data_IF_453766765865
#
_entry.id   IF_453766765865
#
_cell.length_a   1.000
_cell.length_b   1.000
_cell.length_c   1.000
_cell.angle_alpha   90.00
_cell.angle_beta   90.00
_cell.angle_gamma   90.00
#
_symmetry.space_group_name_H-M   'P 1'
#
loop_
_entity.id
_entity.type
_entity.pdbx_description
1 polymer ?
#
# COMPACT_ATOMS: atom_id res chain seq x y z
N UNK A 1 -4.74 1.07 -12.76
CA UNK A 1 -5.53 -0.33 -13.54
C UNK A 1 -7.02 -0.39 -12.97
N UNK A 2 -7.40 0.22 -12.10
CA UNK A 2 -8.94 0.57 -11.49
C UNK A 2 -9.30 1.18 -12.65
N UNK A 3 -8.50 1.76 -13.56
CA UNK A 3 -9.18 3.31 -14.18
C UNK A 3 -9.29 2.25 -15.66
N UNK A 4 -7.72 1.50 -16.03
CA UNK A 4 -7.91 1.00 -17.29
C UNK A 4 -9.28 -0.22 -17.45
N UNK A 5 -9.14 -0.74 -16.55
CA UNK A 5 -10.21 -1.76 -16.08
C UNK A 5 -11.66 -1.20 -16.22
N UNK A 6 -11.84 0.21 -16.01
CA UNK A 6 -12.92 1.02 -16.04
C UNK A 6 -14.11 0.81 -17.53
N UNK A 7 -13.24 0.89 -18.22
CA UNK A 7 -13.78 0.73 -20.00
C UNK A 7 -14.58 -0.24 -20.43
N UNK A 8 -13.90 -1.22 -20.13
CA UNK A 8 -14.20 -2.82 -20.03
C UNK A 8 -15.61 -3.13 -19.01
N UNK A 9 -15.63 -2.95 -17.63
CA UNK A 9 -16.76 -3.07 -17.02
C UNK A 9 -17.36 -1.72 -17.10
N UNK A 10 -17.15 -0.82 -17.36
CA UNK A 10 -18.10 0.21 -18.13
C UNK A 10 -19.02 -0.22 -18.53
N UNK A 11 -18.44 -0.38 -20.02
CA UNK A 11 -19.04 -1.76 -20.85
C UNK A 11 -20.32 -2.80 -20.78
N UNK A 12 -19.27 -3.63 -20.18
CA UNK A 12 -20.68 -4.48 -19.14
C UNK A 12 -21.46 -3.93 -18.14
N UNK A 13 -21.42 -2.62 -17.49
CA UNK A 13 -22.46 -2.43 -16.77
C UNK A 13 -23.08 -1.98 -18.05
N UNK A 14 -23.30 -0.98 -18.21
CA UNK A 14 -23.94 -0.35 -19.91
C UNK A 14 -24.74 -1.41 -20.74
N UNK A 15 -24.10 -2.68 -20.75
CA UNK A 15 -24.93 -3.49 -21.88
C UNK A 15 -25.77 -4.50 -20.41
N UNK A 16 -25.44 -4.54 -19.03
CA UNK A 16 -26.04 -5.09 -18.54
C UNK A 16 -27.39 -4.99 -17.29
N UNK A 17 -27.43 -3.24 -17.48
CA UNK A 17 -28.15 -2.22 -16.93
C UNK A 17 -28.94 -1.55 -17.38
N UNK A 18 -30.36 -1.36 -17.70
CA UNK A 18 -31.21 -0.48 -18.74
C UNK A 18 -30.32 0.49 -18.64
N UNK A 19 -30.09 1.51 -19.43
CA UNK A 19 -29.56 2.41 -19.96
C UNK A 19 -29.82 4.61 -19.00
N UNK A 20 -29.97 4.09 -18.13
CA UNK A 20 -30.16 5.22 -16.91
C UNK A 20 -28.76 5.72 -15.69
N UNK A 21 -27.74 4.92 -16.42
CA UNK A 21 -26.97 4.97 -15.56
C UNK A 21 -25.83 6.05 -15.95
N UNK A 22 -25.43 6.89 -15.19
CA UNK A 22 -24.49 8.39 -16.17
C UNK A 22 -23.28 7.56 -15.20
N UNK A 23 -22.47 7.44 -16.39
CA UNK A 23 -20.91 6.99 -15.51
C UNK A 23 -19.97 8.89 -15.33
N UNK A 24 -19.70 8.53 -14.33
CA UNK A 24 -18.53 10.10 -13.95
C UNK A 24 -17.15 9.21 -14.19
N UNK A 25 -16.47 9.92 -14.79
CA UNK A 25 -15.13 9.90 -14.99
C UNK A 25 -13.99 10.81 -13.73
N UNK A 26 -13.72 10.21 -12.99
CA UNK A 26 -12.50 10.81 -12.01
C UNK A 26 -11.25 11.50 -12.61
N UNK A 27 -10.96 11.29 -14.00
CA UNK A 27 -10.09 12.79 -14.25
C UNK A 27 -10.42 14.19 -14.66
N UNK A 28 -12.08 13.66 -14.75
CA UNK A 28 -12.55 15.49 -14.78
C UNK A 28 -12.40 16.31 -13.38
N UNK A 29 -11.80 15.51 -12.17
CA UNK A 29 -11.68 15.73 -10.78
C UNK A 29 -10.70 16.43 -10.70
N UNK A 30 -9.22 15.78 -11.20
CA UNK A 30 -7.67 16.43 -10.93
C UNK A 30 -7.72 17.71 -11.32
N UNK A 31 -8.18 18.49 -11.33
CA UNK A 31 -8.11 20.07 -11.42
C UNK A 31 -8.07 20.43 -9.67
N UNK A 32 -8.38 19.43 -8.87
CA UNK A 32 -8.63 19.75 -7.40
C UNK A 32 -6.94 19.48 -7.05
N UNK A 33 -6.42 20.46 -6.63
CA UNK A 33 -4.89 20.63 -5.92
C UNK A 33 -5.22 19.12 -4.94
N UNK A 34 -4.09 18.20 -4.47
CA UNK A 34 -4.37 17.13 -3.23
C UNK A 34 -2.89 17.91 -3.15
N UNK A 35 -2.16 17.82 -1.34
CA UNK A 35 -1.09 17.73 -1.04
C UNK A 35 -0.24 16.93 -1.59
N UNK A 36 1.06 17.39 -1.65
CA UNK A 36 2.04 16.59 -2.33
C UNK A 36 3.20 15.07 -1.56
N UNK A 37 2.48 15.89 0.04
CA UNK A 37 2.93 14.72 1.14
C UNK A 37 2.07 13.01 0.72
N UNK A 38 1.14 12.87 0.11
CA UNK A 38 0.51 12.28 -0.07
C UNK A 38 1.09 10.97 -1.37
N UNK A 39 0.78 9.78 -1.33
CA UNK A 39 1.72 8.93 -2.53
C UNK A 39 0.65 8.92 -3.53
N UNK A 40 0.69 8.88 -4.86
CA UNK A 40 0.32 8.82 -5.85
C UNK A 40 -1.36 8.02 -5.86
N UNK A 41 -1.44 7.01 -5.54
CA UNK A 41 -2.39 6.75 -5.35
C UNK A 41 -3.70 7.08 -4.78
N UNK A 42 -3.25 7.28 -3.47
CA UNK A 42 -4.19 7.85 -2.30
C UNK A 42 -4.82 9.45 -2.76
N UNK A 43 -3.83 9.83 -3.62
CA UNK A 43 -4.05 11.03 -4.48
C UNK A 43 -5.48 11.03 -5.42
N UNK A 44 -5.21 9.52 -6.20
CA UNK A 44 -6.61 9.01 -7.32
C UNK A 44 -7.20 8.65 -6.54
N UNK A 45 -7.47 8.37 -5.41
CA UNK A 45 -8.63 8.02 -4.15
C UNK A 45 -9.03 9.56 -3.41
N UNK A 46 -8.62 9.92 -3.32
CA UNK A 46 -9.19 11.31 -3.03
C UNK A 46 -9.73 11.73 -4.20
N UNK A 47 -9.42 12.16 -4.82
CA UNK A 47 -9.95 12.62 -6.25
C UNK A 47 -11.77 11.85 -6.77
N UNK A 48 -11.49 10.48 -6.46
CA UNK A 48 -12.57 9.45 -6.54
C UNK A 48 -13.68 10.09 -5.40
N UNK A 49 -12.79 10.56 -4.00
CA UNK A 49 -14.27 10.95 -2.55
C UNK A 49 -14.85 11.92 -2.98
N UNK A 50 -13.99 13.27 -3.54
CA UNK A 50 -13.97 14.32 -4.76
C UNK A 50 -15.44 13.68 -5.40
N UNK A 51 -15.39 13.49 -6.53
CA UNK A 51 -16.06 12.79 -7.32
C UNK A 51 -17.24 12.40 -6.62
N UNK A 52 -17.55 11.67 -5.63
CA UNK A 52 -18.30 10.94 -4.96
C UNK A 52 -19.59 12.08 -4.45
N UNK A 53 -18.73 13.04 -3.43
CA UNK A 53 -19.31 14.09 -2.77
C UNK A 53 -19.76 15.11 -3.83
N UNK A 54 -19.12 15.74 -5.03
CA UNK A 54 -19.90 16.16 -5.71
C UNK A 54 -20.95 15.75 -6.44
N UNK A 55 -21.54 14.72 -6.84
CA UNK A 55 -22.53 14.04 -7.30
C UNK A 55 -23.78 14.18 -5.87
N UNK A 56 -23.25 13.90 -4.95
CA UNK A 56 -24.17 13.65 -3.93
C UNK A 56 -24.36 15.63 -2.78
N UNK A 57 -24.21 16.23 -4.00
CA UNK A 57 -23.91 17.51 -3.57
C UNK A 57 -23.64 18.06 -2.51
N UNK A 58 -23.03 17.64 -1.56
CA UNK A 58 -22.20 17.80 -0.47
C UNK A 58 -20.86 18.81 -0.90
N UNK A 59 -20.73 19.58 -0.07
CA UNK A 59 -19.96 21.06 -0.47
C UNK A 59 -18.48 20.67 0.31
N UNK A 60 -17.50 20.62 -0.68
CA UNK A 60 -16.03 20.04 -0.07
C UNK A 60 -15.29 21.55 0.40
N UNK A 61 -14.44 21.09 1.62
CA UNK A 61 -13.24 22.14 1.75
C UNK A 61 -12.07 20.76 1.51
N UNK A 62 -11.36 20.96 0.51
CA UNK A 62 -9.82 20.21 0.09
C UNK A 62 -8.86 20.60 0.96
N UNK A 63 -9.28 21.57 2.35
CA UNK A 63 -8.14 21.59 3.38
C UNK A 63 -8.06 20.80 4.27
N UNK A 64 -9.62 20.17 4.59
CA UNK A 64 -9.59 19.12 5.32
C UNK A 64 -9.09 17.69 5.34
N UNK A 65 -8.48 17.50 3.84
CA UNK A 65 -7.47 16.31 3.36
C UNK A 65 -5.90 16.94 3.15
N UNK A 66 -5.78 17.83 3.77
CA UNK A 66 -4.56 18.38 4.32
C UNK A 66 -3.38 17.55 5.28
N UNK A 67 -4.54 17.72 6.66
CA UNK A 67 -3.96 16.90 7.74
C UNK A 67 -4.72 15.92 8.46
N UNK A 68 -4.89 14.60 7.84
CA UNK A 68 -5.91 13.22 8.13
C UNK A 68 -4.62 12.73 7.46
N UNK A 69 -3.66 12.18 8.37
CA UNK A 69 -2.81 10.92 7.93
C UNK A 69 -3.63 9.72 7.66
N UNK A 70 -3.64 8.75 6.75
CA UNK A 70 -4.10 7.71 6.95
C UNK A 70 -3.56 6.48 7.37
N UNK A 71 -3.21 6.30 8.58
CA UNK A 71 -2.22 5.12 9.42
C UNK A 71 -2.45 3.78 8.23
N UNK A 72 -1.01 3.77 8.07
CA UNK A 72 -0.47 2.20 7.53
C UNK A 72 -0.87 2.74 5.86
N UNK A 73 -0.44 3.93 5.40
CA UNK A 73 -1.22 3.78 3.74
C UNK A 73 0.04 4.84 3.44
N UNK A 74 1.58 3.98 2.92
CA UNK A 74 2.18 4.65 2.53
C UNK A 74 2.56 5.69 3.76
N UNK A 75 2.59 5.73 4.90
CA UNK A 75 2.93 6.35 5.65
C UNK A 75 4.63 6.93 6.09
N UNK A 76 5.15 7.28 5.94
CA UNK A 76 6.50 8.16 6.70
C UNK A 76 6.37 8.55 7.85
N UNK A 77 6.93 7.26 9.25
CA UNK A 77 7.16 7.27 10.08
C UNK A 77 8.16 8.03 11.11
N UNK A 78 9.19 8.06 9.94
CA UNK A 78 10.84 8.37 10.07
C UNK A 78 11.30 8.61 8.77
N UNK A 79 12.44 9.84 9.03
CA UNK A 79 13.13 9.89 7.54
C UNK A 79 13.30 8.91 6.65
N UNK A 80 13.30 7.61 7.08
CA UNK A 80 14.10 6.52 6.34
C UNK A 80 12.83 5.56 6.27
N UNK A 81 11.94 5.37 7.27
CA UNK A 81 10.80 4.16 7.63
C UNK A 81 9.67 4.43 7.19
N UNK A 82 9.00 3.96 6.35
CA UNK A 82 7.88 3.72 5.86
C UNK A 82 7.08 2.40 5.74
N UNK A 83 5.75 2.67 6.40
CA UNK A 83 4.60 1.54 6.89
C UNK A 83 3.55 1.55 5.76
N UNK A 84 3.47 0.39 5.26
CA UNK A 84 2.08 0.31 4.82
C UNK A 84 1.50 -0.99 4.98
N UNK A 85 0.10 -1.29 5.21
CA UNK A 85 -0.64 -2.26 5.44
C UNK A 85 -1.26 -3.12 4.18
N UNK A 86 -0.82 -2.79 3.42
CA UNK A 86 -0.82 -3.32 1.98
C UNK A 86 -0.61 -5.10 2.06
N UNK A 87 -1.93 -6.12 1.34
CA UNK A 87 -1.12 -7.23 1.89
C UNK A 87 -1.40 -7.98 0.30
N UNK A 88 -2.23 -7.33 -1.09
CA UNK A 88 -2.28 -7.63 -2.11
C UNK A 88 -1.15 -7.45 -3.51
N UNK A 89 -1.05 -8.12 -4.49
CA UNK A 89 -0.73 -7.70 -5.32
C UNK A 89 -1.04 -6.81 -5.44
N UNK A 90 -2.15 -6.07 -6.18
CA UNK A 90 -2.56 -4.40 -6.18
C UNK A 90 -1.49 -3.72 -4.93
N UNK A 91 -1.77 -3.70 -4.12
CA UNK A 91 -1.11 -2.85 -3.35
C UNK A 91 0.72 -2.90 -3.26
N UNK A 92 1.25 -3.86 -3.59
CA UNK A 92 2.29 -4.31 -4.12
C UNK A 92 2.93 -3.62 -5.14
N UNK A 93 1.96 -3.38 -6.08
CA UNK A 93 2.66 -2.89 -7.74
C UNK A 93 2.18 -1.18 -7.32
N UNK A 94 1.59 -1.19 -6.50
CA UNK A 94 1.42 0.70 -6.22
C UNK A 94 2.72 1.33 -5.77
N UNK A 95 2.67 0.31 -4.55
CA UNK A 95 3.69 0.67 -3.14
C UNK A 95 5.29 0.32 -4.24
N UNK A 96 5.41 -0.75 -5.21
CA UNK A 96 6.79 -0.93 -5.77
C UNK A 96 6.80 0.18 -6.56
N UNK A 97 6.36 1.20 -7.45
CA UNK A 97 6.33 2.84 -8.15
C UNK A 97 6.36 3.82 -7.46
N UNK A 98 6.13 3.67 -5.82
CA UNK A 98 6.42 4.67 -5.01
C UNK A 98 7.91 4.57 -4.49
N UNK A 99 8.43 3.27 -4.48
CA UNK A 99 9.72 3.37 -4.47
C UNK A 99 10.56 2.67 -5.36
N UNK A 100 9.84 3.38 -6.79
CA UNK A 100 10.94 3.03 -7.92
C UNK A 100 12.49 3.69 -7.65
N UNK A 101 13.33 3.03 -8.68
CA UNK A 101 14.59 3.41 -8.68
C UNK A 101 15.43 3.51 -7.17
N UNK A 102 14.95 3.06 -6.34
CA UNK A 102 15.11 2.94 -4.20
C UNK A 102 15.28 1.36 -4.55
N UNK A 103 16.76 1.35 -3.59
CA UNK A 103 16.97 0.05 -2.47
C UNK A 103 16.20 -0.09 -1.13
N UNK A 104 15.10 -1.22 -0.81
CA UNK A 104 14.68 -1.01 0.39
C UNK A 104 14.92 -2.11 1.35
N UNK A 105 14.99 -2.08 2.68
CA UNK A 105 15.18 -3.42 3.86
C UNK A 105 13.56 -3.34 3.76
N UNK A 106 12.77 -4.68 3.40
CA UNK A 106 11.39 -4.74 3.22
C UNK A 106 11.29 -5.58 5.15
N UNK A 107 10.74 -5.24 5.77
CA UNK A 107 10.25 -5.88 7.08
C UNK A 107 9.06 -6.07 6.71
N UNK A 108 8.60 -7.97 6.34
CA UNK A 108 7.67 -8.44 5.82
C UNK A 108 7.42 -9.81 6.73
N UNK A 109 5.80 -9.66 6.48
CA UNK A 109 5.09 -11.09 6.71
C UNK A 109 3.83 -11.14 6.31
N UNK A 110 2.89 -12.10 6.03
CA UNK A 110 1.75 -12.64 5.42
C UNK A 110 0.57 -13.13 5.96
N UNK A 111 -0.40 -13.27 6.19
CA UNK A 111 -1.07 -14.29 6.17
C UNK A 111 -1.37 -15.48 5.11
N UNK A 112 -1.30 -16.93 5.27
CA UNK A 112 -0.97 -17.76 4.34
C UNK A 112 -2.42 -17.45 3.36
N UNK A 113 -3.06 -17.13 3.37
CA UNK A 113 -4.52 -16.95 2.73
C UNK A 113 -4.58 -16.02 1.46
N UNK A 114 -3.16 -15.06 1.74
CA UNK A 114 -3.05 -13.92 0.55
C UNK A 114 -1.84 -14.97 -0.92
N UNK A 115 -1.89 -13.84 -1.62
CA UNK A 115 -1.01 -13.93 -2.77
C UNK A 115 0.52 -13.63 -2.37
N UNK A 116 1.06 -13.85 -1.40
CA UNK A 116 2.42 -13.35 -1.03
C UNK A 116 3.62 -13.70 -1.72
N UNK A 117 3.33 -14.72 -2.83
CA UNK A 117 4.40 -15.21 -3.72
C UNK A 117 3.80 -13.88 -4.79
N UNK A 118 3.22 -13.62 -5.31
CA UNK A 118 2.86 -12.53 -6.30
C UNK A 118 3.46 -11.12 -5.70
N UNK A 119 2.93 -10.91 -4.62
CA UNK A 119 3.55 -9.93 -3.84
C UNK A 119 5.18 -9.50 -3.47
N UNK A 120 5.73 -10.45 -3.29
CA UNK A 120 7.15 -10.34 -3.20
C UNK A 120 7.63 -10.48 -4.25
N UNK A 121 7.24 -11.10 -5.78
CA UNK A 121 7.55 -11.07 -7.13
C UNK A 121 7.43 -9.57 -7.49
N UNK A 122 6.38 -8.73 -7.42
CA UNK A 122 6.56 -7.74 -7.81
C UNK A 122 7.09 -6.84 -6.92
N UNK A 123 7.22 -6.93 -5.15
CA UNK A 123 7.86 -5.79 -4.86
C UNK A 123 9.68 -6.13 -4.59
N UNK A 124 10.66 -7.17 -5.64
CA UNK A 124 11.72 -7.73 -5.59
C UNK A 124 12.68 -6.80 -6.10
N UNK A 125 11.61 -6.18 -7.41
CA UNK A 125 12.40 -4.83 -8.04
C UNK A 125 13.37 -3.64 -7.24
N UNK A 126 12.40 -3.70 -6.07
CA UNK A 126 12.71 -2.54 -4.78
C UNK A 126 13.48 -2.76 -4.12
N UNK A 127 13.28 -4.46 -3.97
CA UNK A 127 14.18 -5.30 -2.28
C UNK A 127 15.50 -5.02 -2.49
N UNK A 128 16.15 -4.40 -1.76
CA UNK A 128 18.12 -4.85 -1.38
C UNK A 128 17.75 -6.49 -0.31
N UNK A 129 17.19 -6.04 0.81
CA UNK A 129 17.12 -7.34 1.91
C UNK A 129 15.53 -7.35 2.36
N UNK A 130 15.82 -8.39 2.90
CA UNK A 130 14.36 -8.75 3.32
C UNK A 130 14.23 -9.44 4.95
N UNK A 131 13.76 -8.87 5.73
CA UNK A 131 13.52 -9.08 7.56
C UNK A 131 12.49 -9.68 7.48
N UNK A 132 12.34 -11.42 8.03
CA UNK A 132 10.75 -11.58 8.08
C UNK A 132 10.79 -11.07 9.76
N UNK A 133 9.30 -10.67 9.63
CA UNK A 133 8.65 -10.46 11.09
C UNK A 133 8.46 -11.42 11.91
N UNK A 134 8.43 -12.21 13.14
CA UNK A 134 7.86 -13.06 13.42
C UNK A 134 6.31 -12.25 14.23
N UNK A 135 5.27 -13.37 13.99
CA UNK A 135 3.88 -12.83 14.05
C UNK A 135 3.31 -14.21 15.32
N UNK A 136 2.66 -14.05 16.17
CA UNK A 136 2.02 -14.50 17.35
C UNK A 136 0.36 -14.68 16.01
N UNK A 137 0.08 -15.40 15.04
CA UNK A 137 -1.17 -15.62 14.87
C UNK A 137 -0.95 -17.19 13.98
N UNK A 138 -1.80 -17.92 14.16
CA UNK A 138 -1.96 -19.16 13.39
C UNK A 138 -2.15 -19.10 11.67
N UNK A 139 -2.61 -17.88 11.70
CA UNK A 139 -2.81 -17.73 10.30
C UNK A 139 -2.32 -17.15 9.39
N UNK A 140 -0.65 -17.06 10.01
CA UNK A 140 0.45 -16.28 9.30
C UNK A 140 1.28 -17.44 8.22
N UNK A 141 1.90 -17.10 7.43
CA UNK A 141 2.64 -18.24 6.54
C UNK A 141 3.75 -18.22 7.56
N UNK A 142 4.26 -19.82 7.50
CA UNK A 142 4.99 -20.46 8.40
C UNK A 142 6.52 -20.09 7.55
N UNK A 143 7.18 -20.13 9.04
CA UNK A 143 8.65 -19.14 8.79
C UNK A 143 9.40 -19.51 7.43
N UNK A 144 9.53 -21.04 7.75
CA UNK A 144 10.22 -22.18 6.59
C UNK A 144 9.48 -21.83 4.85
N UNK A 145 8.53 -21.87 4.82
CA UNK A 145 7.50 -21.54 3.41
C UNK A 145 7.96 -20.21 3.24
N UNK A 146 7.63 -19.33 3.67
CA UNK A 146 8.25 -18.15 3.65
C UNK A 146 9.15 -17.79 3.01
N UNK A 147 10.44 -18.33 4.19
CA UNK A 147 11.79 -18.47 3.72
C UNK A 147 12.07 -18.94 1.99
N UNK A 148 11.73 -20.40 1.71
CA UNK A 148 11.76 -20.82 0.06
C UNK A 148 11.55 -20.24 -0.55
N UNK A 149 10.31 -19.20 -0.23
CA UNK A 149 9.81 -18.51 -1.44
C UNK A 149 10.96 -17.25 -1.58
N UNK A 150 11.13 -16.65 -0.41
CA UNK A 150 12.17 -15.55 -0.86
C UNK A 150 14.03 -16.33 -1.02
N UNK A 151 13.94 -17.49 -0.87
CA UNK A 151 15.32 -17.96 -1.26
C UNK A 151 15.20 -18.08 -2.80
N UNK A 152 13.75 -18.89 -3.29
CA UNK A 152 13.43 -19.23 -4.95
C UNK A 152 13.51 -17.51 -5.75
N UNK A 153 13.11 -16.54 -4.98
CA UNK A 153 13.31 -15.41 -6.02
C UNK A 153 14.72 -14.44 -5.65
N UNK A 154 15.45 -15.25 -4.94
CA UNK A 154 16.75 -14.81 -4.72
C UNK A 154 16.55 -13.49 -4.01
N UNK A 155 16.19 -13.29 -3.44
CA UNK A 155 16.18 -11.77 -2.17
C UNK A 155 16.93 -12.41 -1.12
N UNK A 156 18.26 -11.43 -0.61
CA UNK A 156 18.55 -11.36 0.72
C UNK A 156 17.85 -11.74 1.97
N UNK A 157 18.68 -12.32 2.67
CA UNK A 157 17.32 -12.68 4.39
C UNK A 157 18.15 -11.78 5.34
N UNK A 158 17.92 -10.89 5.86
CA UNK A 158 18.46 -10.78 7.11
C UNK A 158 17.84 -11.02 8.54
N UNK A 159 18.41 -11.76 8.96
CA UNK A 159 18.07 -11.91 10.44
C UNK A 159 17.39 -11.27 11.13
N UNK A 160 17.95 -10.04 11.54
CA UNK A 160 17.74 -8.38 12.63
C UNK A 160 16.89 -7.61 12.26
N UNK A 161 16.41 -7.14 12.32
CA UNK A 161 15.85 -5.39 13.04
C UNK A 161 16.88 -4.80 13.53
N UNK A 162 17.59 -4.17 12.47
CA UNK A 162 18.37 -3.19 13.38
C UNK A 162 18.37 -1.95 12.30
N UNK A 163 17.54 -0.87 12.37
CA UNK A 163 17.44 0.51 12.32
C UNK A 163 18.61 1.77 11.95
N UNK A 164 19.12 1.37 10.72
CA UNK A 164 20.13 2.05 10.47
C UNK A 164 20.08 3.84 9.53
N UNK A 165 20.42 4.70 9.59
CA UNK A 165 20.33 6.03 9.58
C UNK A 165 20.17 5.86 7.61
N UNK A 166 20.74 5.56 7.24
CA UNK A 166 21.54 5.55 5.52
C UNK A 166 20.79 4.53 5.02
N UNK A 167 19.75 3.83 5.51
CA UNK A 167 19.11 2.70 4.92
C UNK A 167 17.78 3.15 4.75
N UNK A 168 16.87 2.87 3.61
CA UNK A 168 15.22 2.61 3.96
C UNK A 168 14.78 1.41 4.37
N UNK A 169 13.82 1.69 4.67
CA UNK A 169 12.94 0.59 5.18
C UNK A 169 11.58 1.02 4.86
N UNK A 170 10.92 0.06 4.41
CA UNK A 170 9.30 -0.44 4.09
C UNK A 170 9.16 -1.86 4.88
N UNK A 171 7.93 -1.22 5.82
CA UNK A 171 7.39 -2.21 6.78
C UNK A 171 5.88 -2.89 5.94
N UNK A 172 5.55 -3.97 5.39
CA UNK A 172 4.55 -4.21 4.32
C UNK A 172 3.79 -5.69 5.13
N UNK A 173 2.47 -5.88 4.47
CA UNK A 173 1.61 -6.93 4.41
C UNK A 173 0.80 -7.02 5.38
N UNK A 174 0.12 -6.64 6.48
CA UNK A 174 -0.80 -6.10 7.32
C UNK A 174 -0.58 -5.61 8.75
N UNK A 175 -1.69 -5.04 8.99
CA UNK A 175 -2.13 -4.51 10.50
C UNK A 175 -1.09 -5.14 11.32
N UNK A 176 -1.14 -6.01 11.39
CA UNK A 176 -0.30 -7.18 12.42
C UNK A 176 1.17 -6.96 12.08
N UNK A 177 1.92 -6.66 10.96
CA UNK A 177 2.98 -6.47 10.52
C UNK A 177 3.36 -5.12 11.11
N UNK A 178 2.55 -4.29 10.54
CA UNK A 178 3.44 -3.30 10.86
C UNK A 178 3.26 -2.66 12.62
N UNK A 179 1.81 -3.03 13.20
CA UNK A 179 1.98 -2.84 15.10
C UNK A 179 2.88 -3.49 15.43
N UNK A 180 3.16 -4.53 15.22
CA UNK A 180 4.04 -5.48 15.54
C UNK A 180 6.01 -4.98 15.31
N UNK A 181 5.65 -4.70 14.34
CA UNK A 181 6.98 -3.54 14.04
C UNK A 181 6.94 -2.41 14.86
N UNK A 182 6.01 -1.51 14.98
CA UNK A 182 5.99 -0.23 15.98
C UNK A 182 6.30 -0.69 17.28
N UNK A 183 5.86 -1.63 17.69
CA UNK A 183 6.22 -2.17 19.33
C UNK A 183 7.56 -2.57 19.36
N UNK A 184 8.14 -3.17 18.32
CA UNK A 184 9.53 -3.12 18.72
C UNK A 184 10.85 -2.32 18.56
N UNK A 185 10.32 -1.73 17.56
CA UNK A 185 11.52 -0.07 17.70
C UNK A 185 10.59 0.80 18.93
N UNK A 186 9.48 0.65 19.46
CA UNK A 186 9.31 1.45 20.99
C UNK A 186 8.65 2.70 20.62
N UNK A 187 7.88 2.47 18.67
CA UNK A 187 7.52 4.03 18.11
C UNK A 187 5.67 3.95 19.37
N UNK A 188 5.47 4.90 20.01
CA UNK A 188 4.57 5.21 20.62
C UNK A 188 4.06 6.42 20.30
N UNK A 189 2.75 6.40 19.31
CA UNK A 189 2.10 7.36 18.97
C UNK A 189 1.33 8.02 20.24
N UNK A 190 1.84 9.08 20.61
CA UNK A 190 0.88 9.93 21.23
C UNK A 190 -0.36 10.67 20.58
N UNK A 191 -1.31 9.71 20.59
CA UNK A 191 -2.21 10.06 20.41
C UNK A 191 -3.30 11.45 20.48
#
# INVERSE_FOLDING_TARGET
EVIETADEVKKQILEQRNKSIEIIEVKDFEKYTINDKFASYLKRNLHLVIACLTELKISIDTQLFDDVPLFGRCQKIASNITIDVGHNPLAATVIAKEFENKKITLIYNSYADKDYVEVLKILKPIIKELVIIDLDDKRVVKKEELKKVIEGLSIAIKETIKIEKDEEYLVFGSFLVVEKFLSLIGFNESL
#
